data_IF_721207232703
#
_entry.id   IF_721207232703
#
_cell.length_a   1.000
_cell.length_b   1.000
_cell.length_c   1.000
_cell.angle_alpha   90.00
_cell.angle_beta   90.00
_cell.angle_gamma   90.00
#
_symmetry.space_group_name_H-M   'P 1'
#
loop_
_entity.id
_entity.type
_entity.pdbx_description
1 polymer ?
#
# COMPACT_ATOMS: atom_id res chain seq x y z
N UNK A 1 -10.20 -12.48 2.48
CA UNK A 1 -10.32 -10.91 2.40
C UNK A 1 -8.86 -10.55 2.08
N UNK A 2 -8.43 -9.74 1.08
CA UNK A 2 -7.24 -9.74 0.41
C UNK A 2 -6.66 -8.57 1.19
N UNK A 3 -7.63 -7.42 0.97
CA UNK A 3 -6.86 -6.07 1.91
C UNK A 3 -6.97 -5.52 3.48
N UNK A 4 -5.52 -5.02 4.00
CA UNK A 4 -6.47 -5.42 5.31
C UNK A 4 -5.61 -3.76 6.14
N UNK A 5 -6.46 -3.24 6.43
CA UNK A 5 -6.61 -1.95 7.24
C UNK A 5 -5.39 -1.56 7.89
N UNK A 6 -4.73 -0.76 7.98
CA UNK A 6 -3.27 -0.57 8.88
C UNK A 6 -3.54 0.94 9.06
N UNK A 7 -3.56 0.85 10.50
CA UNK A 7 -3.07 2.15 11.68
C UNK A 7 -1.52 2.22 12.18
N UNK A 8 -1.38 3.02 12.75
CA UNK A 8 -0.19 3.37 13.18
C UNK A 8 0.24 2.26 14.01
N UNK A 9 -1.24 2.05 15.27
CA UNK A 9 -0.87 0.70 16.34
C UNK A 9 -0.63 -0.76 15.76
N UNK A 10 -1.20 -0.63 14.44
CA UNK A 10 -0.48 -2.10 14.01
C UNK A 10 0.18 -2.01 12.64
N UNK A 11 1.05 -1.37 11.93
CA UNK A 11 2.13 -1.03 11.19
C UNK A 11 3.36 -1.99 11.36
N UNK A 12 3.92 -1.33 12.68
CA UNK A 12 5.04 -2.53 12.45
C UNK A 12 4.57 -3.88 12.38
N UNK A 13 3.79 -4.51 12.92
CA UNK A 13 3.62 -6.19 13.01
C UNK A 13 2.98 -6.11 11.89
N UNK A 14 1.87 -5.60 10.90
CA UNK A 14 1.28 -6.27 9.84
C UNK A 14 2.59 -6.05 8.55
N UNK A 15 3.39 -4.97 8.72
CA UNK A 15 4.29 -4.74 7.67
C UNK A 15 5.67 -5.37 7.69
N UNK A 16 6.28 -4.23 9.16
CA UNK A 16 7.69 -4.32 9.31
C UNK A 16 7.89 -5.50 9.98
N UNK A 17 7.42 -6.17 10.30
CA UNK A 17 7.61 -7.49 10.85
C UNK A 17 7.05 -8.63 9.61
N UNK A 18 6.44 -8.57 8.79
CA UNK A 18 6.07 -9.37 7.72
C UNK A 18 7.17 -10.00 7.24
N UNK A 19 7.65 -11.14 6.54
CA UNK A 19 8.50 -11.41 5.69
C UNK A 19 7.82 -11.75 4.20
N UNK A 20 8.51 -11.58 3.33
CA UNK A 20 7.92 -11.57 2.45
C UNK A 20 7.60 -10.46 1.80
N UNK A 21 7.00 -9.98 0.42
CA UNK A 21 6.25 -8.77 -0.10
C UNK A 21 4.79 -8.54 0.51
N UNK A 22 5.24 -7.20 1.28
CA UNK A 22 3.57 -6.21 1.57
C UNK A 22 3.59 -5.23 0.70
N UNK A 23 2.55 -4.88 0.02
CA UNK A 23 2.18 -3.93 -0.72
C UNK A 23 1.38 -2.48 0.11
N UNK A 24 1.79 -1.12 0.46
CA UNK A 24 0.54 -0.23 0.88
C UNK A 24 0.47 0.73 0.48
N UNK A 25 -0.97 1.18 0.55
CA UNK A 25 -1.68 1.75 -0.28
C UNK A 25 -2.19 3.19 0.33
N UNK A 26 -1.64 4.20 0.33
CA UNK A 26 -1.44 5.08 1.36
C UNK A 26 -2.84 6.48 0.29
N UNK A 27 -3.97 6.16 1.15
CA UNK A 27 -5.16 6.95 0.58
C UNK A 27 -5.93 7.73 1.35
N UNK A 28 -6.78 8.52 0.72
CA UNK A 28 -7.59 9.04 1.32
C UNK A 28 -9.27 8.86 0.46
N UNK A 29 -10.06 9.09 1.73
CA UNK A 29 -12.01 9.21 0.98
C UNK A 29 -11.83 10.05 -0.28
N UNK A 30 -11.25 11.31 0.03
CA UNK A 30 -11.56 12.85 -0.77
C UNK A 30 -10.89 12.40 -2.07
N UNK A 31 -9.88 11.36 -2.35
CA UNK A 31 -9.15 11.54 -3.37
C UNK A 31 -10.27 10.55 -4.52
N UNK A 32 -9.72 11.51 -5.37
CA UNK A 32 -10.33 10.81 -6.92
C UNK A 32 -9.66 9.71 -7.67
N UNK A 33 -7.82 10.03 -7.59
CA UNK A 33 -7.35 8.76 -7.87
C UNK A 33 -7.06 7.77 -7.41
N UNK A 34 -7.15 8.27 -6.01
CA UNK A 34 -7.39 6.99 -4.87
C UNK A 34 -8.23 5.92 -5.66
N UNK A 35 -9.65 6.27 -5.66
CA UNK A 35 -10.46 5.79 -5.95
C UNK A 35 -10.73 4.89 -7.37
N UNK A 36 -9.94 5.98 -7.99
CA UNK A 36 -9.39 5.00 -9.27
C UNK A 36 -8.28 3.69 -9.10
N UNK A 37 -7.52 3.78 -8.09
CA UNK A 37 -6.42 2.92 -7.89
C UNK A 37 -6.96 1.44 -7.19
N UNK A 38 -8.31 2.13 -6.20
CA UNK A 38 -8.99 1.11 -5.19
C UNK A 38 -8.94 -0.31 -5.73
N UNK A 39 -9.85 -0.51 -6.86
CA UNK A 39 -10.19 -1.63 -7.47
C UNK A 39 -8.73 -2.58 -8.16
N UNK A 40 -7.94 -1.27 -8.53
CA UNK A 40 -6.71 -2.25 -9.36
C UNK A 40 -5.91 -3.21 -8.28
N UNK A 41 -5.95 -2.37 -6.64
CA UNK A 41 -5.21 -3.41 -5.46
C UNK A 41 -6.03 -4.14 -4.99
N UNK A 42 -7.52 -4.18 -5.29
CA UNK A 42 -8.41 -5.57 -4.72
C UNK A 42 -8.09 -6.39 -5.46
N UNK A 43 -7.95 -6.15 -7.26
CA UNK A 43 -7.47 -7.10 -7.88
C UNK A 43 -6.24 -8.06 -7.55
N UNK A 44 -5.28 -6.79 -7.77
CA UNK A 44 -3.82 -7.70 -6.95
C UNK A 44 -3.78 -8.36 -6.03
N UNK A 45 -5.02 -7.88 -4.78
CA UNK A 45 -4.48 -8.62 -3.67
C UNK A 45 -5.05 -10.01 -4.03
N UNK A 46 -6.38 -9.86 -4.84
CA UNK A 46 -6.94 -11.40 -5.23
C UNK A 46 -5.63 -12.37 -5.95
N UNK A 47 -5.70 -12.09 -6.91
CA UNK A 47 -4.47 -12.39 -7.87
C UNK A 47 -3.22 -12.99 -7.23
N UNK A 48 -2.77 -12.47 -6.21
CA UNK A 48 -1.68 -12.41 -5.83
C UNK A 48 -1.76 -12.85 -3.82
N UNK A 49 -2.29 -14.23 -3.83
CA UNK A 49 -2.37 -14.17 -2.29
C UNK A 49 -1.41 -14.22 -1.60
N UNK A 50 0.26 -14.57 -2.01
CA UNK A 50 1.18 -14.72 -1.47
C UNK A 50 1.64 -13.52 -0.96
N UNK A 51 1.21 -12.26 -1.25
CA UNK A 51 1.80 -10.84 -1.05
C UNK A 51 0.48 -10.45 -0.38
N UNK A 52 1.08 -9.98 1.29
CA UNK A 52 -0.01 -9.16 1.66
C UNK A 52 -0.17 -7.45 1.24
N UNK A 53 -1.25 -7.13 1.17
CA UNK A 53 -2.14 -5.99 0.66
C UNK A 53 -2.76 -4.83 1.83
N UNK A 54 -2.29 -4.02 2.09
CA UNK A 54 -2.66 -3.11 3.62
C UNK A 54 -3.13 -1.66 2.45
N UNK A 55 -3.72 -0.92 3.66
CA UNK A 55 -4.20 0.02 3.47
C UNK A 55 -4.45 1.03 4.25
N UNK A 56 -3.92 2.55 4.21
CA UNK A 56 -3.17 3.27 5.30
C UNK A 56 -4.20 4.53 4.43
N UNK A 57 -4.85 5.10 5.48
CA UNK A 57 -6.27 6.19 5.59
C UNK A 57 -4.76 7.53 6.09
N UNK A 58 -4.73 8.52 5.04
CA UNK A 58 -3.48 9.25 5.72
C UNK A 58 -4.54 10.20 6.35
N UNK A 59 -5.48 10.57 6.81
CA UNK A 59 -6.79 11.40 7.44
C UNK A 59 -7.01 10.55 8.82
N UNK A 60 -6.59 9.44 9.21
CA UNK A 60 -6.69 8.89 10.23
C UNK A 60 -5.22 8.19 10.72
N UNK A 61 -4.50 8.17 9.77
CA UNK A 61 -2.99 8.21 10.30
C UNK A 61 -1.75 8.98 9.63
N UNK A 62 -1.78 10.41 10.20
CA UNK A 62 -1.25 10.82 9.49
C UNK A 62 0.19 11.34 9.72
N UNK A 63 0.66 10.40 11.07
CA UNK A 63 1.94 9.53 11.37
C UNK A 63 2.54 9.03 10.37
N UNK A 64 1.83 8.02 9.71
CA UNK A 64 2.50 7.29 9.07
C UNK A 64 2.62 8.12 7.75
N UNK A 65 2.19 8.66 7.19
CA UNK A 65 1.89 10.01 6.07
C UNK A 65 3.74 10.03 6.03
N UNK A 66 3.54 11.17 7.15
CA UNK A 66 5.18 11.23 7.75
C UNK A 66 6.41 10.50 7.69
N UNK A 67 6.24 10.11 8.46
CA UNK A 67 7.19 8.90 8.26
C UNK A 67 7.99 8.47 7.31
N UNK A 68 6.84 8.20 6.27
CA UNK A 68 7.12 7.46 4.89
C UNK A 68 7.42 8.49 3.64
N UNK A 69 7.38 9.72 4.10
CA UNK A 69 7.34 11.26 3.38
C UNK A 69 6.12 11.09 1.90
N UNK A 70 5.21 10.44 2.58
CA UNK A 70 4.24 10.37 1.97
C UNK A 70 3.46 11.85 1.21
N UNK A 71 4.07 12.55 0.29
CA UNK A 71 3.30 13.89 -0.39
C UNK A 71 2.17 13.97 -1.04
N UNK A 72 1.89 13.04 -1.64
CA UNK A 72 0.79 13.23 -2.68
C UNK A 72 0.21 11.52 -2.39
N UNK A 73 -0.88 11.66 -3.23
CA UNK A 73 -1.98 10.10 -2.86
C UNK A 73 -2.87 10.14 -4.20
N UNK A 74 -2.63 8.63 -4.63
CA UNK A 74 -2.29 7.53 -3.57
C UNK A 74 -0.64 7.03 -4.10
N UNK A 75 -0.13 6.81 -2.80
CA UNK A 75 1.14 6.47 -3.00
C UNK A 75 1.28 4.89 -2.44
N UNK A 76 1.98 4.06 -3.44
CA UNK A 76 2.00 2.55 -3.03
C UNK A 76 3.44 2.23 -2.59
N UNK A 77 3.89 1.73 -1.71
CA UNK A 77 5.41 1.36 -1.27
C UNK A 77 4.85 -0.03 -1.05
N UNK A 78 6.00 -0.44 -1.60
CA UNK A 78 5.98 -2.10 -1.63
C UNK A 78 7.34 -2.18 -0.53
N UNK A 79 7.38 -3.12 0.39
CA UNK A 79 8.12 -4.03 1.54
C UNK A 79 8.76 -5.25 1.04
N UNK A 80 10.05 -5.58 1.40
CA UNK A 80 10.12 -6.61 1.00
C UNK A 80 11.31 -7.38 1.73
N UNK A 81 10.84 -8.29 2.63
CA UNK A 81 11.63 -9.16 3.77
C UNK A 81 11.77 -7.91 5.09
N UNK A 82 10.62 -6.92 5.33
CA UNK A 82 11.21 -6.04 6.18
C UNK A 82 11.86 -4.93 5.22
N UNK A 83 11.98 -4.65 4.37
CA UNK A 83 12.49 -3.27 3.86
C UNK A 83 12.01 -3.25 3.02
N UNK A 84 11.94 -1.44 2.73
CA UNK A 84 11.26 -0.88 1.96
C UNK A 84 12.26 -0.81 0.46
N UNK A 85 11.62 -1.39 -0.79
CA UNK A 85 12.10 -1.83 -1.61
C UNK A 85 11.52 -0.59 -3.45
N UNK A 86 10.35 -0.58 -3.02
CA UNK A 86 10.01 0.12 -3.85
C UNK A 86 8.89 1.22 -3.70
N UNK A 87 8.38 2.37 -4.50
CA UNK A 87 7.82 3.33 -4.38
C UNK A 87 7.22 3.86 -5.48
N UNK A 88 5.64 4.24 -5.66
CA UNK A 88 5.21 4.80 -7.21
C UNK A 88 4.38 5.72 -6.31
N UNK A 89 3.99 6.75 -7.06
CA UNK A 89 2.77 7.86 -6.67
C UNK A 89 1.89 8.21 -7.98
N UNK A 90 0.71 7.92 -7.46
CA UNK A 90 -0.49 8.16 -8.50
C UNK A 90 -1.05 6.98 -9.16
N UNK A 91 -1.98 6.84 -10.11
CA UNK A 91 -2.16 5.69 -10.16
C UNK A 91 -1.49 5.05 -11.52
N UNK A 92 -1.78 3.92 -11.42
CA UNK A 92 -0.88 2.95 -11.93
C UNK A 92 -1.53 1.72 -12.70
N UNK A 93 -1.13 1.08 -13.75
CA UNK A 93 -1.77 0.21 -14.47
C UNK A 93 -1.61 -1.33 -13.41
N UNK A 94 -2.38 -2.52 -13.71
CA UNK A 94 -2.04 -3.52 -13.12
C UNK A 94 -1.09 -3.87 -13.01
N UNK A 95 -0.30 -4.28 -14.73
CA UNK A 95 0.93 -4.86 -15.39
C UNK A 95 2.08 -3.46 -14.65
N UNK A 96 1.67 -2.38 -14.51
CA UNK A 96 3.14 -1.53 -14.02
C UNK A 96 3.34 -2.13 -12.32
N UNK A 97 1.98 -2.52 -11.46
CA UNK A 97 2.59 -2.74 -10.49
C UNK A 97 3.01 -4.04 -9.79
N UNK A 98 1.79 -4.80 -10.58
CA UNK A 98 2.95 -6.49 -10.74
C UNK A 98 4.36 -6.23 -11.03
N UNK A 99 5.31 -5.71 -11.52
CA UNK A 99 6.40 -5.12 -12.00
C UNK A 99 7.20 -5.03 -10.82
N UNK A 100 6.38 -3.87 -10.01
CA UNK A 100 6.92 -3.76 -9.08
C UNK A 100 7.09 -4.04 -7.51
N UNK A 101 6.25 -5.59 -7.79
CA UNK A 101 6.11 -6.66 -6.50
C UNK A 101 6.90 -7.63 -6.88
N UNK A 102 7.82 -7.95 -8.46
CA UNK A 102 8.83 -8.68 -8.85
C UNK A 102 9.92 -8.55 -8.09
#
# INVERSE_FOLDING_TARGET
MAVISVTADNFEQEVLKTEGIVMVDFWAAWCGPCKMLSPIVDQIAEEHPEIKVCKVNINEEPSLAIDYKVMSIPTLLVFKNCEKVNMSIGVQSKSDIEAMLA
#
